data_IF_052149910730
#
_entry.id   IF_052149910730
#
_cell.length_a   1.000
_cell.length_b   1.000
_cell.length_c   1.000
_cell.angle_alpha   90.00
_cell.angle_beta   90.00
_cell.angle_gamma   90.00
#
_symmetry.space_group_name_H-M   'P 1'
#
loop_
_entity.id
_entity.type
_entity.pdbx_description
1 polymer ?
#
# COMPACT_ATOMS: atom_id res chain seq x y z
N UNK A 1 5.95 9.56 -3.77
CA UNK A 1 7.10 10.53 -3.84
C UNK A 1 6.62 12.05 -4.35
N UNK A 2 5.01 12.70 -5.01
CA UNK A 2 4.89 13.37 -4.73
C UNK A 2 4.40 14.39 -3.55
N UNK A 3 4.19 13.40 -2.59
CA UNK A 3 3.54 14.38 -1.12
C UNK A 3 4.76 14.71 -0.24
N UNK A 4 6.00 14.53 -0.82
CA UNK A 4 7.21 14.75 -0.11
C UNK A 4 7.79 15.57 -0.72
N UNK A 5 7.99 16.08 -1.64
CA UNK A 5 8.26 17.13 -2.76
C UNK A 5 7.33 18.43 -2.48
N UNK A 6 5.63 18.15 -2.40
CA UNK A 6 5.12 19.39 -1.71
C UNK A 6 5.57 19.97 -0.72
N UNK A 7 6.05 18.86 0.54
CA UNK A 7 6.32 19.48 1.86
C UNK A 7 7.75 20.35 1.35
N UNK A 8 8.53 19.76 1.22
CA UNK A 8 9.76 20.37 0.74
C UNK A 8 9.51 21.42 -0.24
N UNK A 9 8.83 21.64 -1.06
CA UNK A 9 8.46 23.27 -1.69
C UNK A 9 7.81 24.10 -0.97
N UNK A 10 7.01 23.28 0.52
CA UNK A 10 7.08 24.35 2.06
C UNK A 10 7.68 24.55 2.57
N UNK A 11 9.12 24.10 2.20
CA UNK A 11 10.26 24.91 3.12
C UNK A 11 10.29 24.09 4.59
N UNK A 12 9.82 22.55 4.15
CA UNK A 12 9.76 21.77 5.36
C UNK A 12 11.39 20.83 5.15
N UNK A 13 11.82 21.02 6.12
CA UNK A 13 13.28 19.92 5.90
C UNK A 13 13.04 18.68 6.04
N UNK A 14 13.56 17.76 4.77
CA UNK A 14 13.41 16.65 5.40
C UNK A 14 13.69 15.40 6.20
N UNK A 15 14.28 16.06 7.21
CA UNK A 15 14.76 15.01 8.04
C UNK A 15 13.22 15.14 9.06
N UNK A 16 12.55 16.21 9.06
CA UNK A 16 11.90 16.24 10.06
C UNK A 16 10.38 15.76 9.36
N UNK A 17 10.34 15.12 7.95
CA UNK A 17 9.38 14.33 7.34
C UNK A 17 9.23 12.71 7.82
N UNK A 18 8.89 12.23 8.39
CA UNK A 18 8.53 10.95 8.77
C UNK A 18 7.14 9.97 7.78
N UNK A 19 7.62 9.02 7.13
CA UNK A 19 6.80 8.63 6.15
C UNK A 19 6.25 7.12 7.00
N UNK A 20 4.94 6.95 7.44
CA UNK A 20 4.71 6.04 7.79
C UNK A 20 3.81 5.05 7.25
N UNK A 21 3.90 4.15 6.89
CA UNK A 21 3.39 2.67 5.63
C UNK A 21 2.98 1.57 6.84
N UNK A 22 1.79 1.23 6.47
CA UNK A 22 1.51 -0.16 7.12
C UNK A 22 2.08 -1.44 6.41
N UNK A 23 2.20 -1.38 4.70
CA UNK A 23 3.02 -2.05 4.31
C UNK A 23 3.43 -1.47 2.89
N UNK A 24 4.47 -2.20 2.38
CA UNK A 24 5.19 -1.61 1.30
C UNK A 24 6.10 -2.75 0.97
N UNK A 25 5.48 -2.53 -0.71
CA UNK A 25 6.83 -3.36 -1.82
C UNK A 25 8.72 -3.28 -1.24
N UNK A 26 9.52 -4.20 -1.52
CA UNK A 26 10.76 -3.97 -1.37
C UNK A 26 11.19 -2.66 -2.31
N UNK A 27 10.55 -2.55 -3.79
CA UNK A 27 11.14 -1.43 -4.97
C UNK A 27 11.16 -0.14 -4.21
N UNK A 28 9.12 -0.07 -3.91
CA UNK A 28 8.88 1.16 -3.31
C UNK A 28 9.93 1.57 -2.17
N UNK A 29 10.48 0.67 -1.12
CA UNK A 29 11.24 1.56 -0.30
C UNK A 29 12.63 2.23 -0.74
N UNK A 30 13.35 1.06 -1.52
CA UNK A 30 14.32 1.69 -2.18
C UNK A 30 14.31 2.72 -3.14
N UNK A 31 13.48 2.83 -3.78
CA UNK A 31 13.30 4.15 -5.03
C UNK A 31 12.76 5.25 -3.79
N UNK A 32 12.31 5.22 -2.55
CA UNK A 32 11.71 6.08 -1.76
C UNK A 32 13.05 6.52 -0.96
N UNK A 33 13.87 5.37 -0.57
CA UNK A 33 15.27 5.96 0.43
C UNK A 33 16.31 6.74 -0.52
N UNK A 34 16.56 6.29 -2.17
CA UNK A 34 17.05 6.56 -2.99
C UNK A 34 17.07 8.02 -3.12
N UNK A 35 15.45 8.49 -3.20
CA UNK A 35 15.34 10.07 -3.67
C UNK A 35 14.87 10.92 -2.67
N UNK A 36 14.92 10.23 -1.52
CA UNK A 36 15.03 11.11 0.08
C UNK A 36 15.57 10.42 0.94
N UNK A 37 16.97 10.61 0.95
CA UNK A 37 17.83 10.21 2.38
C UNK A 37 17.66 10.14 3.82
N UNK A 38 17.30 11.02 3.48
CA UNK A 38 17.02 12.28 4.77
C UNK A 38 15.40 11.78 5.88
N UNK A 39 14.76 11.22 5.30
CA UNK A 39 13.45 11.30 5.23
C UNK A 39 13.25 9.76 5.86
N UNK A 40 12.46 9.87 7.28
CA UNK A 40 12.75 8.41 8.26
C UNK A 40 11.31 7.60 7.88
N UNK A 41 11.88 6.61 7.30
CA UNK A 41 10.98 5.53 6.34
C UNK A 41 10.23 4.72 7.29
N UNK A 42 9.21 4.25 8.05
CA UNK A 42 8.42 3.03 9.06
C UNK A 42 7.23 2.50 8.41
N UNK A 43 7.74 1.20 8.52
CA UNK A 43 6.66 0.32 7.80
C UNK A 43 6.30 -0.73 8.66
N UNK A 44 5.21 -1.26 8.80
CA UNK A 44 5.13 -2.37 9.50
C UNK A 44 5.49 -3.72 8.56
N UNK A 45 5.04 -3.86 7.75
CA UNK A 45 5.65 -5.05 6.86
C UNK A 45 6.17 -4.78 5.34
N UNK A 46 7.27 -5.09 4.98
CA UNK A 46 7.76 -4.93 3.76
C UNK A 46 7.35 -6.80 2.88
N UNK A 47 7.22 -6.47 1.67
CA UNK A 47 7.00 -7.53 0.58
C UNK A 47 7.12 -7.40 -0.39
N UNK A 48 7.73 -8.70 -0.85
CA UNK A 48 8.99 -8.82 -2.01
C UNK A 48 8.41 -8.49 -3.20
N UNK A 49 7.11 -8.58 -3.44
CA UNK A 49 6.47 -8.84 -4.58
C UNK A 49 5.58 -7.94 -4.98
N UNK A 50 5.70 -7.42 -6.39
CA UNK A 50 4.48 -6.44 -7.25
C UNK A 50 3.82 -7.17 -8.39
N UNK A 51 2.75 -7.06 -8.16
CA UNK A 51 2.06 -7.51 -9.50
C UNK A 51 1.97 -6.50 -10.57
N UNK A 52 1.53 -7.38 -11.85
CA UNK A 52 1.16 -5.79 -12.87
C UNK A 52 0.51 -5.11 -13.03
N UNK A 53 -0.57 -5.69 -12.22
CA UNK A 53 -1.84 -4.27 -11.49
C UNK A 53 -1.44 -3.18 -10.42
N UNK A 54 -0.25 -3.66 -10.16
CA UNK A 54 0.76 -2.50 -8.73
C UNK A 54 0.34 -3.18 -7.63
N UNK A 55 -0.46 -4.44 -7.27
CA UNK A 55 -0.98 -5.04 -5.72
C UNK A 55 0.59 -5.25 -5.54
N UNK A 56 0.70 -5.69 -4.55
CA UNK A 56 1.33 -6.29 -3.52
C UNK A 56 0.77 -7.43 -3.27
N UNK A 57 2.05 -8.51 -3.36
CA UNK A 57 1.82 -9.83 -2.74
C UNK A 57 1.96 -10.41 -1.82
N UNK A 58 1.75 -10.62 -1.11
CA UNK A 58 0.13 -11.45 -0.60
C UNK A 58 -0.24 -10.66 -0.47
N UNK A 59 -0.11 -9.21 0.31
CA UNK A 59 -0.45 -8.05 0.02
C UNK A 59 -1.91 -8.05 0.84
N UNK A 60 -3.17 -6.72 1.15
CA UNK A 60 -4.15 -6.57 1.37
C UNK A 60 -4.95 -6.33 0.57
N UNK A 61 -4.64 -6.37 -0.62
CA UNK A 61 -5.83 -6.24 -1.88
C UNK A 61 -6.09 -4.25 -1.97
N UNK A 62 -7.04 -3.78 -2.06
CA UNK A 62 -7.48 -2.54 -1.78
C UNK A 62 -7.42 -2.17 -0.53
N UNK A 63 -6.68 -1.17 0.00
CA UNK A 63 -6.77 -1.02 1.43
C UNK A 63 -7.89 -0.13 1.92
N UNK A 64 -8.50 0.70 0.97
CA UNK A 64 -8.99 1.70 0.59
C UNK A 64 -10.39 0.97 0.78
N UNK A 65 -10.67 -0.05 -0.16
CA UNK A 65 -12.14 -0.37 -0.20
C UNK A 65 -12.60 -1.01 1.08
N UNK A 66 -11.45 -1.88 1.68
CA UNK A 66 -11.87 -2.79 2.56
C UNK A 66 -11.87 -2.07 3.84
N UNK A 67 -11.44 -0.70 4.28
CA UNK A 67 -11.19 -0.05 5.21
C UNK A 67 -12.51 0.61 5.51
N UNK A 68 -13.34 1.42 4.12
CA UNK A 68 -14.14 2.47 3.84
C UNK A 68 -15.43 1.16 3.37
N UNK A 69 -15.18 0.36 3.39
CA UNK A 69 -16.43 -0.75 2.89
C UNK A 69 -17.02 -0.09 1.72
N UNK A 70 -16.14 0.33 0.71
CA UNK A 70 -16.53 0.82 -0.81
C UNK A 70 -16.38 -0.10 -2.01
N UNK A 71 -16.07 -1.76 -1.27
CA UNK A 71 -15.87 -2.87 -2.10
C UNK A 71 -17.51 -2.67 -2.85
N UNK A 72 -16.99 -2.02 -4.21
CA UNK A 72 -18.55 -2.44 -4.98
C UNK A 72 -18.73 -4.00 -5.02
N UNK A 73 -19.93 -4.57 -3.99
CA UNK A 73 -20.77 -5.60 -3.90
C UNK A 73 -20.59 -6.14 -5.39
N UNK A 74 -20.18 -6.72 -6.07
CA UNK A 74 -20.37 -7.24 -7.52
C UNK A 74 -21.60 -8.13 -7.29
N UNK A 75 -22.51 -7.13 -8.02
CA UNK A 75 -23.99 -7.94 -8.22
C UNK A 75 -23.98 -8.72 -8.99
N UNK A 76 -23.73 -10.18 -8.56
CA UNK A 76 -23.41 -11.24 -9.32
C UNK A 76 -23.57 -12.15 -8.55
N UNK A 77 -24.55 -12.79 -7.43
CA UNK A 77 -24.96 -13.98 -6.84
C UNK A 77 -24.05 -14.74 -6.26
N UNK A 78 -24.83 -15.18 -4.68
CA UNK A 78 -24.53 -16.51 -4.36
C UNK A 78 -24.56 -17.66 -5.27
N UNK A 79 -23.79 -18.71 -5.45
CA UNK A 79 -24.15 -19.50 -5.41
C UNK A 79 -23.03 -20.37 -4.08
N UNK A 80 -23.53 -20.47 -2.95
CA UNK A 80 -23.63 -21.54 -1.78
C UNK A 80 -24.47 -22.83 -2.41
N UNK A 81 -23.20 -23.28 -3.03
CA UNK A 81 -23.74 -24.73 -3.13
C UNK A 81 -22.83 -25.41 -2.15
N UNK A 82 -22.66 -25.51 -1.16
CA UNK A 82 -22.34 -26.60 -0.39
C UNK A 82 -23.15 -28.08 -0.72
N UNK A 83 -22.03 -28.63 -1.27
CA UNK A 83 -22.40 -29.98 -1.82
C UNK A 83 -21.91 -31.28 -0.58
N UNK A 84 -22.62 -31.17 -0.07
CA UNK A 84 -23.20 -31.90 0.97
C UNK A 84 -23.01 -33.19 0.57
N UNK A 85 -21.38 -34.07 0.96
CA UNK A 85 -20.81 -35.64 0.77
C UNK A 85 -21.67 -36.57 1.61
N UNK A 86 -21.84 -37.31 1.40
CA UNK A 86 -22.26 -38.83 1.64
C UNK A 86 -21.68 -39.66 0.97
#
# INVERSE_FOLDING_TARGET
>A
MMAIRVLLDHDVLEENILLLSLLMAGTGVHSLAYAFPKVALITTAVDPHINELYYVIPGMGNFGDRYYGTEAVSACDGSSSDEENP
#
